data_IF_608381748934
#
_entry.id   IF_608381748934
#
_cell.length_a   1.000
_cell.length_b   1.000
_cell.length_c   1.000
_cell.angle_alpha   90.00
_cell.angle_beta   90.00
_cell.angle_gamma   90.00
#
_symmetry.space_group_name_H-M   'P 1'
#
loop_
_entity.id
_entity.type
_entity.pdbx_description
1 polymer ?
#
# COMPACT_ATOMS: atom_id res chain seq x y z
N UNK A 1 14.78 -1.81 -1.81
CA UNK A 1 13.05 -1.74 -1.35
C UNK A 1 12.97 -1.39 -0.30
N UNK A 2 12.52 0.16 -0.27
CA UNK A 2 11.92 1.10 0.29
C UNK A 2 10.69 0.70 1.49
N UNK A 3 11.00 0.51 2.85
CA UNK A 3 9.49 0.41 3.56
C UNK A 3 9.10 1.54 4.29
N UNK A 4 9.94 2.55 4.33
CA UNK A 4 9.10 3.26 4.97
C UNK A 4 8.07 3.72 4.97
N UNK A 5 7.12 3.78 3.99
CA UNK A 5 5.65 4.21 3.56
C UNK A 5 4.83 3.40 3.37
N UNK A 6 5.27 2.09 4.51
CA UNK A 6 4.68 1.22 4.73
C UNK A 6 4.79 0.88 6.06
N UNK A 7 5.31 -0.39 6.23
CA UNK A 7 6.31 -1.01 7.53
C UNK A 7 6.70 0.42 8.93
N UNK A 8 7.51 1.02 8.12
CA UNK A 8 7.99 2.33 8.41
C UNK A 8 6.90 3.24 9.64
N UNK A 9 5.67 3.41 8.92
CA UNK A 9 4.17 4.29 9.67
C UNK A 9 3.82 3.28 10.08
N UNK A 10 3.31 2.09 9.67
CA UNK A 10 2.76 1.32 10.65
C UNK A 10 3.75 1.20 11.93
N UNK A 11 5.00 0.83 12.35
CA UNK A 11 5.58 0.32 13.59
C UNK A 11 5.85 2.06 14.31
N UNK A 12 5.90 2.74 13.87
CA UNK A 12 6.14 4.32 14.38
C UNK A 12 5.06 4.80 14.77
N UNK A 13 4.09 5.10 14.30
CA UNK A 13 3.08 5.84 14.25
C UNK A 13 1.29 4.99 13.94
N UNK A 14 1.67 3.83 14.11
CA UNK A 14 0.36 3.25 14.14
C UNK A 14 -0.32 3.01 12.79
N UNK A 15 0.36 3.67 11.52
CA UNK A 15 -0.19 3.63 10.34
C UNK A 15 -1.20 4.94 10.28
N UNK A 16 -1.09 5.42 11.24
CA UNK A 16 -2.07 7.01 11.00
C UNK A 16 -1.78 7.99 10.40
N UNK A 17 -1.52 8.05 9.05
CA UNK A 17 -0.39 8.86 8.35
C UNK A 17 -1.94 9.31 7.01
N UNK A 18 -2.08 10.26 6.71
CA UNK A 18 -2.90 11.03 5.75
C UNK A 18 -1.98 10.78 4.61
N UNK A 19 -2.90 10.55 3.33
CA UNK A 19 -2.47 9.93 1.93
C UNK A 19 -1.31 11.07 1.82
N UNK A 20 -1.92 12.58 1.66
CA UNK A 20 -0.75 13.72 0.71
C UNK A 20 0.00 14.38 1.77
N UNK A 21 0.22 13.73 3.23
CA UNK A 21 1.12 14.19 3.57
C UNK A 21 2.60 13.59 3.44
N UNK A 22 2.47 12.51 3.15
CA UNK A 22 3.94 11.69 2.64
C UNK A 22 4.28 11.52 1.17
N UNK A 23 3.35 12.00 0.78
CA UNK A 23 3.66 12.02 -1.36
C UNK A 23 5.05 13.09 -1.71
N UNK A 24 5.06 13.77 -1.16
CA UNK A 24 6.61 14.62 -1.54
C UNK A 24 7.54 13.86 -1.05
N UNK A 25 7.66 13.05 0.34
CA UNK A 25 8.79 12.18 0.26
C UNK A 25 8.72 10.89 -0.49
N UNK A 26 7.77 9.86 -1.40
CA UNK A 26 7.50 9.61 -2.27
C UNK A 26 8.47 9.70 -3.30
N UNK A 27 7.99 11.20 -3.59
CA UNK A 27 8.35 11.90 -4.54
C UNK A 27 10.04 12.08 -4.69
N UNK A 28 10.87 12.99 -3.63
CA UNK A 28 11.38 12.69 -3.43
C UNK A 28 12.54 11.45 -3.25
N UNK A 29 11.72 10.09 -2.60
CA UNK A 29 12.64 9.02 -2.99
C UNK A 29 13.12 8.72 -4.37
N UNK A 30 11.52 8.70 -4.54
CA UNK A 30 11.82 8.45 -6.32
C UNK A 30 12.74 9.03 -7.46
N UNK A 31 12.77 10.61 -6.85
CA UNK A 31 14.14 11.13 -7.50
C UNK A 31 15.04 10.99 -7.12
N UNK A 32 15.71 10.26 -5.87
CA UNK A 32 17.08 9.60 -5.47
C UNK A 32 16.92 8.35 -5.77
N UNK A 33 16.37 8.05 -7.04
CA UNK A 33 16.49 7.04 -7.88
C UNK A 33 15.61 5.15 -6.95
N UNK A 34 15.03 5.29 -5.91
CA UNK A 34 14.34 4.51 -5.21
C UNK A 34 13.28 3.57 -6.10
N UNK A 35 13.40 3.24 -6.99
CA UNK A 35 12.29 2.04 -8.30
C UNK A 35 11.64 1.07 -7.41
N UNK A 36 11.93 0.40 -6.17
CA UNK A 36 10.96 -0.76 -5.62
C UNK A 36 10.60 0.18 -3.83
N UNK A 37 9.40 -0.14 -3.83
CA UNK A 37 8.81 0.55 -2.70
C UNK A 37 7.85 -0.54 -2.18
N UNK A 38 7.71 -0.74 -0.63
CA UNK A 38 6.29 -1.01 0.28
C UNK A 38 5.40 -0.11 0.35
N UNK A 39 4.26 -0.47 -0.65
CA UNK A 39 3.57 0.74 -0.64
C UNK A 39 1.75 0.75 -0.79
N UNK A 40 1.66 -0.59 0.60
CA UNK A 40 0.19 -0.84 1.32
C UNK A 40 -0.04 -2.28 1.65
N UNK A 41 -1.14 -2.72 1.57
CA UNK A 41 -1.18 -3.84 2.47
C UNK A 41 -1.25 -4.18 4.03
N UNK A 42 -0.84 -5.12 4.57
CA UNK A 42 -1.04 -4.95 5.81
C UNK A 42 -1.82 -3.44 6.74
N UNK A 43 -1.65 -3.34 7.60
CA UNK A 43 -2.30 -2.14 8.20
C UNK A 43 -2.66 -0.89 7.41
N UNK A 44 -1.54 -0.54 6.62
CA UNK A 44 -1.96 0.34 5.75
C UNK A 44 -3.53 0.00 4.78
N UNK A 45 -3.91 -1.14 4.72
CA UNK A 45 -5.20 -1.00 3.76
C UNK A 45 -6.52 -0.53 4.45
N UNK A 46 -6.09 -0.62 6.02
CA UNK A 46 -7.37 -0.58 6.97
C UNK A 46 -7.41 0.55 7.58
N UNK A 47 -5.89 1.07 8.28
CA UNK A 47 -5.96 2.65 8.70
C UNK A 47 -6.63 3.62 7.82
N UNK A 48 -6.08 3.90 6.87
CA UNK A 48 -7.16 4.81 5.89
C UNK A 48 -8.63 5.13 6.37
N UNK A 49 -9.31 3.98 6.36
CA UNK A 49 -10.55 3.49 6.53
C UNK A 49 -10.90 3.84 8.03
N UNK A 50 -10.22 3.44 9.07
CA UNK A 50 -10.10 3.66 10.09
C UNK A 50 -10.38 4.69 11.02
N UNK A 51 -8.95 5.22 10.22
CA UNK A 51 -8.81 6.45 11.45
C UNK A 51 -8.19 7.65 10.76
N UNK A 52 -8.69 7.80 9.24
CA UNK A 52 -8.15 8.78 8.31
C UNK A 52 -9.15 9.44 7.67
N UNK A 53 -10.29 8.58 7.49
CA UNK A 53 -11.22 8.63 6.35
C UNK A 53 -10.84 8.74 5.03
N UNK A 54 -9.98 7.93 4.53
CA UNK A 54 -9.73 7.76 3.71
C UNK A 54 -9.98 6.75 2.68
N UNK A 55 -9.71 6.73 1.47
CA UNK A 55 -10.23 5.32 0.49
C UNK A 55 -8.56 4.71 0.47
N UNK A 56 -8.72 3.66 0.41
CA UNK A 56 -6.94 2.97 0.04
C UNK A 56 -6.83 2.77 -1.09
N UNK A 57 -7.96 2.64 -1.83
CA UNK A 57 -7.91 2.20 -2.99
C UNK A 57 -7.51 3.32 -3.99
N UNK A 58 -7.95 4.77 -3.27
CA UNK A 58 -7.17 6.58 -3.89
C UNK A 58 -6.17 6.73 -3.48
N UNK A 59 -5.70 6.22 -2.72
CA UNK A 59 -4.31 5.77 -1.57
C UNK A 59 -3.49 5.37 -2.31
N UNK A 60 -3.52 3.92 -2.86
CA UNK A 60 -2.52 2.87 -3.60
C UNK A 60 -2.64 3.75 -5.44
N UNK A 61 -3.58 4.13 -5.83
CA UNK A 61 -3.86 4.92 -6.88
C UNK A 61 -2.90 6.42 -7.27
N UNK A 62 -2.82 7.48 -6.31
CA UNK A 62 -1.93 8.56 -6.04
C UNK A 62 -0.85 8.21 -5.54
N UNK A 63 -0.48 6.56 -4.62
CA UNK A 63 1.17 6.23 -4.15
C UNK A 63 1.62 6.11 -5.79
N UNK A 64 0.63 4.96 -7.12
CA UNK A 64 0.96 4.54 -8.38
C UNK A 64 1.78 6.39 -9.26
N UNK A 65 0.89 6.69 -9.11
CA UNK A 65 0.81 8.16 -9.96
C UNK A 65 2.78 8.59 -9.05
N UNK A 66 2.54 9.15 -8.30
CA UNK A 66 3.85 9.41 -7.46
C UNK A 66 5.17 9.29 -7.92
N UNK A 67 5.09 7.71 -7.34
CA UNK A 67 6.20 6.85 -7.10
C UNK A 67 6.68 6.42 -8.92
N UNK A 68 5.44 6.56 -9.80
CA UNK A 68 5.52 6.76 -11.35
C UNK A 68 5.43 5.22 -11.81
N UNK A 69 5.35 5.16 -13.15
CA UNK A 69 4.84 3.93 -14.09
C UNK A 69 6.09 2.80 -14.11
N UNK A 70 7.03 2.63 -13.81
CA UNK A 70 8.19 2.12 -13.56
C UNK A 70 8.28 1.80 -12.31
N UNK A 71 7.77 2.19 -11.35
CA UNK A 71 7.85 1.73 -9.79
C UNK A 71 7.17 0.08 -9.09
N UNK A 72 8.50 -0.82 -8.90
CA UNK A 72 8.18 -2.13 -8.39
C UNK A 72 7.15 -1.49 -6.77
N UNK A 73 5.76 -1.93 -7.20
CA UNK A 73 4.98 -1.16 -6.09
C UNK A 73 4.88 -3.06 -5.28
N UNK A 74 4.96 -3.00 -3.94
CA UNK A 74 4.89 -4.29 -3.49
C UNK A 74 3.87 -4.42 -1.92
N UNK A 75 3.01 -5.20 -2.02
CA UNK A 75 1.91 -5.04 -0.84
C UNK A 75 2.13 -5.96 0.10
N UNK A 76 2.28 -6.51 1.35
CA UNK A 76 1.95 -7.68 2.40
C UNK A 76 0.63 -8.04 2.67
N UNK A 77 0.27 -9.09 2.51
CA UNK A 77 -0.15 -10.07 2.79
C UNK A 77 -0.40 -11.24 4.10
N UNK A 78 -1.60 -11.12 4.44
CA UNK A 78 -1.73 -12.68 5.39
C UNK A 78 -2.00 -13.43 4.74
N UNK A 79 -1.39 -14.42 3.76
CA UNK A 79 -1.37 -15.95 3.76
C UNK A 79 -3.44 -15.98 3.18
N UNK A 80 -4.19 -16.43 3.75
CA UNK A 80 -5.49 -17.05 3.41
C UNK A 80 -6.45 -15.72 3.96
N UNK A 81 -5.39 -15.18 4.75
CA UNK A 81 -6.48 -13.94 5.38
C UNK A 81 -6.30 -12.41 4.26
N UNK A 82 -5.02 -12.40 3.47
CA UNK A 82 -4.76 -11.78 2.96
C UNK A 82 -4.64 -10.19 3.70
N UNK A 83 -5.53 -8.58 3.26
CA UNK A 83 -6.09 -7.88 4.57
C UNK A 83 -7.29 -7.72 5.21
N UNK A 84 -7.50 -9.20 5.37
CA UNK A 84 -8.69 -8.88 6.11
C UNK A 84 -8.64 -9.92 7.66
N UNK A 85 -9.40 -9.21 8.64
CA UNK A 85 -9.06 -9.59 10.12
C UNK A 85 -9.37 -11.30 10.09
N UNK A 86 -9.80 -11.84 9.44
CA UNK A 86 -10.30 -13.27 8.95
C UNK A 86 -10.02 -14.20 8.06
N UNK A 87 -9.99 -15.10 7.72
CA UNK A 87 -9.84 -15.99 6.31
C UNK A 87 -10.77 -15.69 5.83
N UNK A 88 -10.17 -15.42 4.41
CA UNK A 88 -11.04 -15.03 3.45
C UNK A 88 -11.52 -16.50 1.97
N UNK A 89 -12.57 -16.48 1.57
CA UNK A 89 -12.98 -17.55 0.84
C UNK A 89 -12.00 -17.35 -0.42
N UNK A 90 -12.11 -18.60 -1.44
CA UNK A 90 -10.73 -18.18 -2.83
C UNK A 90 -11.15 -17.41 -3.66
N UNK A 91 -12.57 -16.98 -4.01
CA UNK A 91 -13.65 -16.05 -4.64
C UNK A 91 -12.93 -14.81 -3.84
N UNK A 92 -12.51 -13.82 -2.84
CA UNK A 92 -12.33 -12.75 -2.19
C UNK A 92 -10.70 -12.80 -2.36
N UNK A 93 -10.29 -13.92 -2.08
CA UNK A 93 -8.80 -13.73 -2.70
C UNK A 93 -8.31 -13.37 -4.05
N UNK A 94 -8.67 -14.55 -4.76
CA UNK A 94 -8.68 -13.88 -5.93
C UNK A 94 -9.25 -12.27 -6.33
N UNK A 95 -10.43 -12.06 -5.96
CA UNK A 95 -10.47 -10.42 -5.99
C UNK A 95 -9.25 -9.68 -5.14
N UNK A 96 -9.04 -9.90 -4.25
CA UNK A 96 -7.64 -9.37 -3.80
C UNK A 96 -6.81 -8.75 -4.83
N UNK A 97 -6.38 -10.17 -5.96
CA UNK A 97 -4.71 -9.77 -6.99
C UNK A 97 -5.92 -9.12 -7.66
N UNK A 98 -6.70 -9.24 -8.04
CA UNK A 98 -7.38 -8.58 -9.11
C UNK A 98 -7.44 -7.18 -8.79
N UNK A 99 -7.69 -6.60 -7.69
CA UNK A 99 -8.30 -5.09 -7.63
C UNK A 99 -6.60 -4.45 -7.12
N UNK A 100 -5.44 -5.38 -6.31
CA UNK A 100 -4.66 -4.53 -6.08
C UNK A 100 -3.81 -4.32 -7.67
N UNK A 101 -3.91 -5.53 -8.21
CA UNK A 101 -3.24 -5.38 -9.73
C UNK A 101 -4.31 -4.10 -10.62
N UNK A 102 -5.40 -3.60 -10.26
CA UNK A 102 -6.16 -2.72 -10.69
C UNK A 102 -5.65 -1.11 -10.35
N UNK A 103 -5.56 -1.18 -9.04
CA UNK A 103 -4.73 0.17 -8.40
C UNK A 103 -3.22 -0.13 -8.34
N UNK A 104 -2.28 -0.48 -9.61
CA UNK A 104 -1.19 -0.26 -9.41
C UNK A 104 -0.04 -1.43 -8.87
N UNK A 105 -0.70 -1.77 -7.83
CA UNK A 105 0.44 -2.85 -7.20
C UNK A 105 1.09 -3.86 -8.51
N UNK A 106 2.43 -3.95 -7.79
CA UNK A 106 3.20 -5.03 -9.14
C UNK A 106 3.16 -6.08 -8.15
N UNK A 107 3.62 -6.22 -6.88
CA UNK A 107 3.50 -7.70 -6.15
C UNK A 107 3.28 -7.50 -4.87
N UNK A 108 3.02 -9.44 -4.45
CA UNK A 108 2.44 -9.66 -3.31
C UNK A 108 3.29 -10.39 -2.35
N UNK A 109 3.43 -9.63 -1.21
CA UNK A 109 4.31 -10.72 -0.69
C UNK A 109 3.34 -11.34 0.53
#
# INVERSE_FOLDING_TARGET
MCTAFRDGFQSVYGARVLTEDFMPAVAAAREAGITYFEAGGGAMFQSPYFYCNEDSFHMMDRFREVAGPDANLQTLARGVNIVCLDSASSDVIRLHAKLFKKHGITTIR
#
